data_IF_948027348832
#
_entry.id   IF_948027348832
#
_cell.length_a   1.000
_cell.length_b   1.000
_cell.length_c   1.000
_cell.angle_alpha   90.00
_cell.angle_beta   90.00
_cell.angle_gamma   90.00
#
_symmetry.space_group_name_H-M   'P 1'
#
loop_
_entity.id
_entity.type
_entity.pdbx_description
1 polymer ?
#
# COMPACT_ATOMS: atom_id res chain seq x y z
N UNK A 1 1.64 46.14 13.55
CA UNK A 1 1.44 44.88 13.80
C UNK A 1 0.52 44.64 14.40
N UNK A 2 -0.32 45.59 15.43
CA UNK A 2 -1.43 45.24 16.20
C UNK A 2 -2.35 45.18 15.54
N UNK A 3 -3.01 46.21 14.39
CA UNK A 3 -4.33 46.14 13.64
C UNK A 3 -4.08 45.15 13.00
N UNK A 4 -3.12 44.08 13.13
CA UNK A 4 -2.86 43.05 11.39
C UNK A 4 -3.41 41.89 12.47
N UNK A 5 -3.31 41.60 13.67
CA UNK A 5 -3.34 40.28 14.77
C UNK A 5 -4.90 40.53 14.99
N UNK A 6 -5.56 41.89 15.63
CA UNK A 6 -6.52 42.41 15.59
C UNK A 6 -7.67 41.78 14.52
N UNK A 7 -7.29 41.95 13.20
CA UNK A 7 -8.15 41.12 12.43
C UNK A 7 -7.86 40.04 12.01
N UNK A 8 -6.97 39.39 12.35
CA UNK A 8 -7.18 38.14 12.60
C UNK A 8 -7.54 37.15 13.61
N UNK A 9 -7.55 37.55 14.55
CA UNK A 9 -8.95 37.64 16.04
C UNK A 9 -10.30 37.52 15.42
N UNK A 10 -10.61 39.12 15.05
CA UNK A 10 -12.17 39.41 14.71
C UNK A 10 -12.55 38.06 13.22
N UNK A 11 -12.12 37.39 12.56
CA UNK A 11 -12.04 36.44 11.39
C UNK A 11 -12.33 35.69 12.28
N UNK A 12 -11.33 35.08 13.00
CA UNK A 12 -11.64 33.97 14.10
C UNK A 12 -12.45 33.84 14.43
N UNK A 13 -13.08 34.91 15.57
CA UNK A 13 -14.63 34.72 16.26
C UNK A 13 -15.77 34.82 15.46
N UNK A 14 -15.56 35.35 13.94
CA UNK A 14 -16.47 35.69 13.17
C UNK A 14 -16.95 34.56 12.50
N UNK A 15 -15.89 33.63 12.30
CA UNK A 15 -15.90 32.21 11.35
C UNK A 15 -16.41 30.95 12.59
N UNK A 16 -15.81 31.53 13.48
CA UNK A 16 -16.52 30.26 15.14
C UNK A 16 -17.67 30.71 15.11
N UNK A 17 -18.08 32.58 15.18
CA UNK A 17 -19.72 32.24 15.34
C UNK A 17 -21.39 31.72 13.91
N UNK A 18 -20.66 31.88 12.92
CA UNK A 18 -20.68 30.78 11.74
C UNK A 18 -20.53 29.84 11.93
N UNK A 19 -19.48 28.99 12.26
CA UNK A 19 -19.51 26.87 12.55
C UNK A 19 -20.57 26.57 13.25
N UNK A 20 -21.02 27.10 14.38
CA UNK A 20 -21.86 27.07 15.70
C UNK A 20 -23.09 26.30 15.29
N UNK A 21 -23.75 27.31 14.58
CA UNK A 21 -25.14 27.34 13.75
C UNK A 21 -25.42 26.36 13.05
N UNK A 22 -24.48 25.63 11.84
CA UNK A 22 -24.27 24.93 11.39
C UNK A 22 -24.01 23.50 11.93
N UNK A 23 -22.94 23.57 12.71
CA UNK A 23 -22.82 22.17 13.99
C UNK A 23 -24.31 21.85 14.74
N UNK A 24 -24.61 22.98 15.20
CA UNK A 24 -25.80 21.83 15.57
C UNK A 24 -26.99 21.86 15.03
N UNK A 25 -27.15 22.23 14.08
CA UNK A 25 -28.08 21.40 12.88
C UNK A 25 -27.14 20.09 12.06
N UNK A 26 -26.59 20.09 12.26
CA UNK A 26 -25.25 18.30 11.69
C UNK A 26 -25.83 17.91 13.31
N UNK A 27 -25.75 18.30 14.11
CA UNK A 27 -25.72 17.56 15.48
C UNK A 27 -27.18 16.87 16.02
N UNK A 28 -28.41 18.06 15.72
CA UNK A 28 -29.42 17.42 15.55
C UNK A 28 -29.94 16.73 14.48
N UNK A 29 -29.43 16.73 13.71
CA UNK A 29 -29.60 15.37 12.06
C UNK A 29 -29.31 14.04 12.48
N UNK A 30 -27.79 14.21 13.16
CA UNK A 30 -27.14 13.08 13.20
C UNK A 30 -27.54 12.65 14.67
N UNK A 31 -27.79 13.12 15.52
CA UNK A 31 -28.17 12.55 17.54
C UNK A 31 -29.06 11.39 16.99
N UNK A 32 -30.42 11.13 16.31
CA UNK A 32 -30.95 10.48 16.27
C UNK A 32 -30.57 9.01 15.72
N UNK A 33 -29.72 9.01 14.80
CA UNK A 33 -29.20 7.69 14.22
C UNK A 33 -28.06 7.61 14.47
N UNK A 34 -27.01 8.22 15.17
CA UNK A 34 -25.66 8.01 15.77
C UNK A 34 -26.22 7.11 17.64
N UNK A 35 -27.12 7.34 18.28
CA UNK A 35 -27.99 6.69 19.19
C UNK A 35 -27.97 5.52 18.98
N UNK A 36 -28.64 5.17 17.91
CA UNK A 36 -29.17 3.92 17.43
C UNK A 36 -28.04 3.13 16.72
N UNK A 37 -26.96 3.73 15.87
CA UNK A 37 -25.63 3.23 14.87
C UNK A 37 -24.66 3.00 15.95
N UNK A 38 -24.65 3.89 16.30
CA UNK A 38 -23.02 4.39 16.52
C UNK A 38 -22.40 5.24 15.83
N UNK A 39 -22.95 5.51 14.36
CA UNK A 39 -22.35 6.11 13.38
C UNK A 39 -23.32 7.15 12.97
N UNK A 40 -23.08 8.69 12.57
CA UNK A 40 -23.77 9.61 12.17
C UNK A 40 -24.34 9.55 10.46
N UNK A 41 -25.36 10.03 10.38
CA UNK A 41 -25.76 10.41 9.13
C UNK A 41 -24.94 10.85 8.51
N UNK A 42 -24.67 12.35 8.42
CA UNK A 42 -23.96 13.16 7.89
C UNK A 42 -22.19 13.41 8.43
N UNK A 43 -21.37 13.38 7.79
CA UNK A 43 -20.00 13.75 8.69
C UNK A 43 -19.05 12.31 8.34
N UNK A 44 -17.84 13.42 8.30
CA UNK A 44 -16.47 12.41 8.13
C UNK A 44 -16.30 11.28 9.39
N UNK A 45 -15.16 10.27 8.76
CA UNK A 45 -14.80 9.11 9.75
C UNK A 45 -13.59 9.91 10.65
N UNK A 46 -14.03 9.54 11.77
CA UNK A 46 -12.04 10.69 12.61
C UNK A 46 -11.08 9.66 12.20
N UNK A 47 -10.33 10.14 12.15
CA UNK A 47 -8.70 10.01 11.79
C UNK A 47 -7.73 8.48 12.88
N UNK A 48 -7.33 8.17 12.41
CA UNK A 48 -6.60 7.05 13.84
C UNK A 48 -5.34 8.12 14.19
N UNK A 49 -5.19 7.46 15.43
CA UNK A 49 -4.01 8.33 15.66
C UNK A 49 -2.77 7.85 15.25
N UNK A 50 -1.50 7.93 14.51
CA UNK A 50 -0.34 7.93 14.00
C UNK A 50 0.58 7.20 14.93
N UNK A 51 1.31 5.87 14.70
CA UNK A 51 1.97 5.28 15.46
C UNK A 51 1.36 4.23 17.09
N UNK A 52 -0.09 4.25 16.57
CA UNK A 52 -0.88 3.28 16.79
C UNK A 52 -1.53 2.43 16.54
N UNK A 53 -1.61 2.18 15.05
CA UNK A 53 -2.09 1.00 14.27
C UNK A 53 -3.51 1.19 14.45
N UNK A 54 -4.11 2.60 14.88
CA UNK A 54 -5.74 2.79 15.15
C UNK A 54 -6.52 3.23 13.58
N UNK A 55 -7.44 2.21 13.87
CA UNK A 55 -8.02 2.20 12.13
C UNK A 55 -8.79 3.82 11.85
N UNK A 56 -9.39 4.05 10.94
CA UNK A 56 -9.89 4.98 10.56
C UNK A 56 -11.13 4.78 11.39
N UNK A 57 -12.24 6.27 11.48
CA UNK A 57 -13.87 5.64 11.86
C UNK A 57 -14.06 5.82 10.17
N UNK A 58 -15.69 5.11 10.51
CA UNK A 58 -16.42 5.29 9.07
C UNK A 58 -17.05 6.82 9.16
N UNK A 59 -17.06 6.68 7.60
CA UNK A 59 -17.91 7.99 7.56
C UNK A 59 -19.40 7.86 7.86
N UNK A 60 -19.85 8.63 7.72
CA UNK A 60 -21.64 8.77 7.36
C UNK A 60 -22.42 7.86 6.97
N UNK A 61 -23.82 7.80 7.04
CA UNK A 61 -24.65 7.05 6.82
C UNK A 61 -24.56 6.87 5.03
N UNK A 62 -25.20 8.15 4.75
CA UNK A 62 -25.67 8.93 4.04
C UNK A 62 -24.57 9.97 3.03
N UNK A 63 -23.94 10.67 3.83
CA UNK A 63 -22.80 11.08 3.06
C UNK A 63 -21.66 11.26 4.11
N UNK A 64 -20.25 11.38 4.08
CA UNK A 64 -19.27 11.54 4.63
C UNK A 64 -18.17 10.26 3.96
N UNK A 65 -16.98 11.04 4.01
CA UNK A 65 -15.62 10.22 3.75
C UNK A 65 -15.39 9.15 4.93
N UNK A 66 -14.64 8.14 4.38
CA UNK A 66 -14.36 7.34 5.72
C UNK A 66 -12.52 8.11 6.40
N UNK A 67 -12.55 7.97 7.57
CA UNK A 67 -11.03 8.68 7.74
C UNK A 67 -10.06 7.70 7.84
N UNK A 68 -8.99 8.84 7.82
CA UNK A 68 -7.88 7.96 7.34
C UNK A 68 -7.27 7.26 8.60
N UNK A 69 -6.85 5.86 8.58
CA UNK A 69 -6.26 5.44 9.57
C UNK A 69 -4.28 5.72 9.86
N UNK A 70 -4.57 5.44 11.26
CA UNK A 70 -3.05 5.92 11.80
C UNK A 70 -2.00 4.75 11.57
N UNK A 71 -0.89 4.88 11.03
CA UNK A 71 0.33 4.61 10.86
C UNK A 71 0.52 3.61 12.10
N UNK A 72 1.45 2.27 12.24
CA UNK A 72 1.39 1.16 12.90
C UNK A 72 2.87 1.63 14.01
N UNK A 73 2.93 1.25 15.02
CA UNK A 73 4.07 1.51 16.26
C UNK A 73 5.02 0.45 15.55
N UNK A 74 6.45 0.88 16.53
CA UNK A 74 7.47 -0.33 15.53
C UNK A 74 6.45 -1.88 15.75
N UNK A 75 7.22 -2.50 15.21
CA UNK A 75 6.88 -4.07 14.97
C UNK A 75 5.12 -3.98 14.78
N UNK A 76 4.07 -3.02 15.00
CA UNK A 76 2.79 -2.72 14.77
C UNK A 76 2.49 -2.95 13.48
N UNK A 77 1.33 -3.25 12.72
CA UNK A 77 1.04 -3.23 11.43
C UNK A 77 0.13 -1.78 11.82
N UNK A 78 0.09 -0.87 10.09
CA UNK A 78 -1.16 0.48 10.16
C UNK A 78 -2.52 -0.13 10.12
N UNK A 79 -3.22 0.97 10.54
CA UNK A 79 -4.32 0.87 10.68
C UNK A 79 -5.00 0.94 9.44
N UNK A 80 -6.73 0.13 9.06
CA UNK A 80 -7.61 0.09 8.07
C UNK A 80 -7.99 1.78 8.19
N UNK A 81 -8.16 1.96 6.75
CA UNK A 81 -8.79 3.28 6.44
C UNK A 81 -10.28 2.90 6.81
N UNK A 82 -10.81 3.94 7.48
CA UNK A 82 -12.43 3.74 8.06
C UNK A 82 -13.21 3.94 5.91
N UNK A 83 -14.31 3.01 5.91
CA UNK A 83 -15.33 3.00 5.17
C UNK A 83 -16.01 4.26 4.77
N UNK A 84 -16.43 4.70 3.67
CA UNK A 84 -17.65 5.35 3.42
C UNK A 84 -19.12 5.15 3.50
N UNK A 85 -19.97 5.66 3.69
CA UNK A 85 -21.76 5.20 3.54
C UNK A 85 -22.28 5.19 1.89
N UNK A 86 -23.33 5.97 1.70
CA UNK A 86 -23.77 5.80 0.52
C UNK A 86 -23.24 6.60 -0.75
N UNK A 87 -22.74 7.80 -0.04
CA UNK A 87 -21.31 8.73 -0.93
C UNK A 87 -20.60 9.19 -0.21
N UNK A 88 -19.13 9.44 -0.44
CA UNK A 88 -17.82 9.43 0.16
C UNK A 88 -16.98 8.69 -0.69
N UNK A 89 -15.77 8.48 -0.04
CA UNK A 89 -14.26 8.36 -0.26
C UNK A 89 -14.12 7.54 1.12
N UNK A 90 -13.48 6.43 0.27
CA UNK A 90 -13.02 5.40 1.71
C UNK A 90 -11.51 6.33 1.83
N UNK A 91 -11.39 5.57 3.24
CA UNK A 91 -9.89 6.66 4.20
C UNK A 91 -8.83 5.83 3.64
N UNK A 92 -7.95 6.08 3.70
CA UNK A 92 -6.33 5.48 3.58
C UNK A 92 -6.16 4.45 4.22
N UNK A 93 -5.63 3.41 4.20
CA UNK A 93 -4.83 2.85 5.24
C UNK A 93 -3.60 3.35 5.57
N UNK A 94 -3.01 2.64 7.29
CA UNK A 94 -2.14 3.38 7.55
C UNK A 94 -0.53 2.75 7.25
N UNK A 95 0.55 3.36 7.57
CA UNK A 95 1.97 2.77 7.26
C UNK A 95 1.97 1.44 8.13
N UNK A 96 2.61 0.42 8.04
CA UNK A 96 3.49 -0.69 8.61
C UNK A 96 4.34 0.09 9.27
N UNK A 97 4.25 -0.18 10.91
CA UNK A 97 5.59 0.13 11.71
C UNK A 97 6.69 -0.49 11.10
N UNK A 98 8.32 -0.01 11.54
CA UNK A 98 9.33 -0.52 11.42
C UNK A 98 9.58 -2.13 12.22
N UNK A 99 9.90 -2.93 11.71
CA UNK A 99 10.35 -4.07 12.58
C UNK A 99 11.42 -3.67 13.69
N UNK A 100 10.75 -4.18 14.70
CA UNK A 100 11.96 -4.46 15.94
C UNK A 100 13.21 -5.19 15.55
N UNK A 101 14.09 -5.69 16.27
CA UNK A 101 15.64 -6.05 16.10
C UNK A 101 15.17 -7.52 16.26
N UNK A 102 15.88 -8.03 15.27
CA UNK A 102 15.04 -10.03 14.92
C UNK A 102 13.55 -10.05 14.53
N UNK A 103 12.70 -9.04 14.23
CA UNK A 103 11.23 -9.14 13.44
C UNK A 103 11.16 -8.57 12.08
N UNK A 104 10.15 -8.98 11.47
CA UNK A 104 9.98 -8.87 10.10
C UNK A 104 9.34 -7.34 10.13
N UNK A 105 9.38 -6.79 9.09
CA UNK A 105 8.90 -5.29 8.74
C UNK A 105 7.10 -5.73 9.14
N UNK A 106 6.38 -4.87 9.80
CA UNK A 106 4.97 -4.94 10.06
C UNK A 106 4.30 -3.90 8.84
N UNK A 107 2.79 -5.16 8.11
CA UNK A 107 2.04 -4.64 6.93
C UNK A 107 1.78 -3.82 7.35
N UNK A 108 1.64 -2.99 6.01
CA UNK A 108 0.18 -1.86 5.41
C UNK A 108 -0.83 -2.36 6.32
N UNK A 109 -1.52 -0.97 6.67
CA UNK A 109 -3.30 -1.28 7.10
C UNK A 109 -3.77 -1.02 5.47
N UNK A 110 -5.20 -1.91 5.41
CA UNK A 110 -5.91 -1.59 4.22
C UNK A 110 -6.52 -0.47 3.94
N UNK A 111 -6.99 0.24 2.97
CA UNK A 111 -7.67 1.02 2.05
C UNK A 111 -9.37 1.04 2.65
N UNK A 112 -9.71 1.89 3.30
CA UNK A 112 -11.62 1.57 3.26
C UNK A 112 -11.92 1.59 2.26
N UNK A 113 -13.00 1.03 2.01
CA UNK A 113 -14.41 0.99 1.36
C UNK A 113 -14.36 2.50 0.57
N UNK A 114 -14.78 2.80 -0.49
CA UNK A 114 -15.53 4.03 -0.75
C UNK A 114 -17.29 3.69 -1.15
N UNK A 115 -17.60 5.22 -1.15
CA UNK A 115 -19.45 5.18 -1.31
C UNK A 115 -20.36 4.08 -1.84
N UNK A 116 -21.28 3.64 -1.52
CA UNK A 116 -21.63 2.17 -2.47
C UNK A 116 -22.36 3.15 -3.45
N UNK A 117 -22.92 3.98 -3.79
CA UNK A 117 -23.58 4.95 -5.02
C UNK A 117 -22.44 5.23 -5.26
N UNK A 118 -21.74 6.48 -4.59
CA UNK A 118 -20.55 7.40 -5.33
C UNK A 118 -19.56 7.53 -4.36
N UNK A 119 -18.41 7.41 -4.66
CA UNK A 119 -16.82 8.02 -4.10
C UNK A 119 -15.63 6.49 -4.39
N UNK A 120 -14.62 7.05 -4.32
CA UNK A 120 -13.85 6.03 -4.38
C UNK A 120 -13.09 5.51 -3.45
N UNK A 121 -12.61 4.34 -3.36
CA UNK A 121 -11.99 3.62 -2.48
C UNK A 121 -10.82 4.27 -1.98
N UNK A 122 -10.07 3.97 -0.54
CA UNK A 122 -9.36 4.48 -0.50
C UNK A 122 -8.03 3.82 -0.49
N UNK A 123 -6.88 4.50 -0.70
CA UNK A 123 -5.24 4.06 -0.76
C UNK A 123 -5.07 3.21 0.30
N UNK A 124 -4.32 2.15 -0.42
CA UNK A 124 -3.69 1.21 0.98
C UNK A 124 -2.27 1.32 1.83
N UNK A 125 -2.21 1.14 2.88
CA UNK A 125 -0.44 1.64 3.26
C UNK A 125 0.49 0.73 3.19
N UNK A 126 1.43 1.24 3.02
CA UNK A 126 2.65 0.87 2.88
C UNK A 126 3.39 -0.36 3.54
N UNK A 127 3.32 -1.90 3.37
CA UNK A 127 4.53 -2.02 4.32
C UNK A 127 5.99 -1.52 4.85
N UNK A 128 6.17 -1.92 6.16
CA UNK A 128 7.37 -1.48 6.54
C UNK A 128 8.56 -2.22 6.47
N UNK A 129 9.63 -1.88 6.32
CA UNK A 129 11.30 -2.52 6.05
C UNK A 129 11.66 -2.02 7.60
N UNK A 130 12.59 -2.86 7.88
CA UNK A 130 13.10 -3.81 9.30
C UNK A 130 14.35 -2.33 9.75
N UNK A 131 14.06 -2.21 10.90
CA UNK A 131 15.12 -1.52 11.76
C UNK A 131 16.46 -2.07 11.30
N UNK A 132 17.11 -0.71 10.37
CA UNK A 132 19.03 -1.72 10.65
C UNK A 132 19.39 -1.45 11.99
N UNK A 133 20.31 -2.99 12.06
CA UNK A 133 21.14 -3.31 12.97
C UNK A 133 20.63 -4.48 13.88
N UNK A 134 20.06 -5.50 13.18
CA UNK A 134 19.93 -6.85 14.06
C UNK A 134 20.61 -7.97 13.08
N UNK A 135 21.29 -9.14 14.12
CA UNK A 135 21.73 -10.29 13.66
C UNK A 135 20.82 -11.14 12.86
N UNK A 136 19.87 -10.94 12.37
CA UNK A 136 18.77 -11.56 11.93
C UNK A 136 17.93 -10.91 10.79
N UNK A 137 17.94 -11.35 9.68
CA UNK A 137 17.07 -11.59 8.32
C UNK A 137 15.97 -11.17 8.55
N UNK A 138 15.43 -9.67 8.53
CA UNK A 138 13.67 -9.78 8.72
C UNK A 138 12.99 -9.35 7.36
N UNK A 139 11.98 -10.26 7.16
CA UNK A 139 11.28 -9.52 6.01
C UNK A 139 10.62 -8.37 5.87
N UNK A 140 10.64 -7.87 4.96
CA UNK A 140 9.97 -6.72 4.67
C UNK A 140 8.41 -6.94 4.68
N UNK A 141 7.75 -5.71 5.54
CA UNK A 141 6.45 -5.88 5.54
C UNK A 141 5.32 -5.80 4.72
N UNK A 142 4.59 -6.71 4.37
CA UNK A 142 3.64 -6.29 3.05
C UNK A 142 2.75 -5.32 2.54
N UNK A 143 2.88 -4.52 1.84
CA UNK A 143 1.36 -3.81 1.40
C UNK A 143 0.48 -4.45 1.64
N UNK A 144 -0.34 -2.94 2.11
CA UNK A 144 -2.13 -3.15 2.16
C UNK A 144 -2.80 -3.19 1.01
N UNK A 145 -4.07 -3.85 1.15
CA UNK A 145 -4.91 -4.02 -0.21
C UNK A 145 -5.46 -2.86 0.05
N UNK A 146 -6.27 -2.14 -1.14
CA UNK A 146 -6.73 -0.82 -1.43
C UNK A 146 -8.43 -1.05 -1.11
N UNK A 147 -9.51 -0.44 -0.95
CA UNK A 147 -10.36 -0.22 -1.00
C UNK A 147 -10.80 -0.39 -2.02
N UNK A 148 -12.16 -0.96 -2.37
CA UNK A 148 -13.26 -0.82 -3.30
C UNK A 148 -14.27 0.12 -3.56
N UNK A 149 -14.69 0.34 -4.43
CA UNK A 149 -15.97 1.54 -4.89
C UNK A 149 -17.51 0.90 -4.58
N UNK A 150 -18.19 1.44 -4.74
CA UNK A 150 -19.73 0.65 -4.94
C UNK A 150 -20.04 1.24 -6.57
N UNK A 151 -20.96 1.68 -6.94
CA UNK A 151 -21.92 1.68 -8.11
C UNK A 151 -20.89 2.52 -8.95
N UNK A 152 -20.43 3.88 -8.52
CA UNK A 152 -19.68 5.20 -9.51
C UNK A 152 -18.46 5.28 -8.37
N UNK A 153 -16.95 5.26 -8.74
CA UNK A 153 -16.10 5.60 -8.38
C UNK A 153 -14.86 4.85 -9.00
N UNK A 154 -13.52 4.84 -8.64
CA UNK A 154 -12.22 4.40 -9.09
C UNK A 154 -11.76 3.53 -7.59
N UNK A 155 -11.13 2.76 -7.92
CA UNK A 155 -10.94 1.78 -6.91
C UNK A 155 -9.28 2.44 -6.11
N UNK A 156 -9.07 2.34 -5.42
CA UNK A 156 -8.03 2.99 -4.18
C UNK A 156 -6.48 2.34 -4.94
N UNK A 157 -5.66 2.91 -4.30
CA UNK A 157 -4.57 1.83 -4.98
C UNK A 157 -3.69 1.03 -3.69
N UNK A 158 -3.12 -0.22 -3.95
CA UNK A 158 -2.49 -1.00 -3.36
C UNK A 158 -0.96 -0.49 -2.59
N UNK A 159 -1.12 -0.72 -1.36
CA UNK A 159 0.10 0.21 -1.14
C UNK A 159 1.61 -1.00 -1.00
N UNK A 160 2.68 -0.07 -1.28
CA UNK A 160 4.06 -0.78 -1.66
C UNK A 160 4.63 -1.88 -0.35
N UNK A 161 4.96 -2.89 -0.77
CA UNK A 161 5.80 -3.90 0.07
C UNK A 161 6.88 -3.36 0.79
N UNK A 162 7.67 -3.43 2.38
CA UNK A 162 8.63 -3.08 2.58
C UNK A 162 10.17 -3.95 2.20
N UNK A 163 11.01 -2.62 1.88
CA UNK A 163 12.12 -3.60 2.07
C UNK A 163 12.64 -5.02 2.98
N UNK A 164 13.23 -5.72 2.26
CA UNK A 164 14.43 -6.86 3.23
C UNK A 164 15.38 -6.00 3.81
N UNK A 165 15.48 -7.02 5.19
CA UNK A 165 16.71 -5.79 5.46
C UNK A 165 17.88 -7.03 5.61
N UNK A 166 18.76 -5.73 5.40
CA UNK A 166 20.55 -6.30 5.30
C UNK A 166 20.58 -6.78 6.29
N UNK A 167 21.57 -7.94 6.20
CA UNK A 167 21.87 -8.92 7.15
C UNK A 167 23.46 -8.54 8.15
N UNK A 168 23.93 -8.28 8.96
CA UNK A 168 24.94 -7.95 9.62
C UNK A 168 25.93 -9.05 9.91
N UNK A 169 27.07 -9.01 9.65
CA UNK A 169 28.36 -9.74 9.13
C UNK A 169 28.31 -11.35 9.63
N UNK A 170 27.79 -11.74 10.83
CA UNK A 170 27.53 -13.33 11.43
C UNK A 170 26.68 -14.19 11.57
N UNK A 171 25.69 -13.87 10.77
CA UNK A 171 24.84 -14.51 10.65
C UNK A 171 23.88 -14.64 9.13
N UNK A 172 23.89 -16.37 8.79
CA UNK A 172 23.50 -16.13 7.32
C UNK A 172 22.12 -16.06 6.84
N UNK A 173 21.49 -15.40 7.25
CA UNK A 173 20.32 -14.82 6.97
C UNK A 173 19.81 -14.21 6.10
N UNK A 174 18.76 -14.23 5.33
CA UNK A 174 18.24 -13.81 4.10
C UNK A 174 16.94 -12.96 4.29
N UNK A 175 17.23 -11.71 3.84
CA UNK A 175 15.95 -10.31 4.23
C UNK A 175 15.23 -10.50 2.84
N UNK A 176 13.91 -10.84 2.72
CA UNK A 176 12.78 -11.09 1.75
C UNK A 176 12.43 -9.25 1.74
N UNK A 177 12.35 -9.23 0.31
CA UNK A 177 11.24 -8.17 0.02
C UNK A 177 9.78 -7.96 0.61
N UNK A 178 8.86 -7.66 1.08
CA UNK A 178 7.32 -7.48 1.08
C UNK A 178 6.63 -7.23 -0.39
N UNK A 179 5.82 -7.92 -0.10
CA UNK A 179 4.70 -7.87 -1.17
C UNK A 179 3.99 -6.39 -1.70
N UNK A 180 4.15 -6.32 -2.89
CA UNK A 180 2.74 -5.58 -2.83
C UNK A 180 1.16 -5.63 -2.57
N UNK A 181 0.14 -4.90 -2.24
CA UNK A 181 -0.97 -5.10 -2.16
C UNK A 181 -2.04 -5.17 -3.50
N UNK A 182 -2.69 -5.65 -3.50
CA UNK A 182 -3.18 -5.47 -4.79
C UNK A 182 -4.16 -3.78 -4.60
N UNK A 183 -4.55 -3.58 -5.44
CA UNK A 183 -5.42 -2.28 -6.10
C UNK A 183 -6.78 -2.57 -6.18
N UNK A 184 -7.76 -2.18 -5.77
CA UNK A 184 -9.21 -1.98 -5.52
C UNK A 184 -9.83 -1.88 -6.74
N UNK A 185 -11.04 -2.90 -6.94
CA UNK A 185 -11.66 -3.00 -7.85
C UNK A 185 -12.27 -1.43 -8.07
N UNK A 186 -12.38 -0.75 -9.44
CA UNK A 186 -13.37 0.46 -9.36
C UNK A 186 -14.92 -0.32 -9.55
N UNK A 187 -16.06 0.64 -9.79
CA UNK A 187 -17.13 1.27 -9.72
C UNK A 187 -18.06 -0.44 -10.42
N UNK A 188 -18.98 -0.73 -10.03
CA UNK A 188 -19.97 -1.91 -10.55
C UNK A 188 -20.42 -1.32 -12.25
N UNK A 189 -20.79 0.20 -12.00
CA UNK A 189 -21.30 0.98 -13.40
C UNK A 189 -20.32 1.46 -13.94
N UNK A 190 -19.55 1.84 -13.19
CA UNK A 190 -18.83 3.47 -14.09
C UNK A 190 -16.91 3.65 -13.17
N UNK A 191 -16.02 3.56 -13.27
CA UNK A 191 -14.75 3.70 -12.75
C UNK A 191 -13.45 2.95 -12.94
N UNK A 192 -12.28 3.66 -12.97
CA UNK A 192 -11.04 3.00 -13.10
C UNK A 192 -10.59 2.09 -12.00
N UNK A 193 -10.00 0.87 -12.15
CA UNK A 193 -9.28 -0.16 -10.77
C UNK A 193 -8.03 0.97 -10.47
N UNK A 194 -8.07 0.87 -9.18
CA UNK A 194 -6.60 0.90 -8.81
C UNK A 194 -5.33 0.24 -9.03
N UNK A 195 -4.20 0.49 -8.91
CA UNK A 195 -3.29 0.06 -9.30
C UNK A 195 -2.51 -0.62 -8.51
N UNK A 196 -2.05 -1.63 -8.81
CA UNK A 196 -0.87 -2.36 -7.66
C UNK A 196 -0.46 -1.96 -6.90
N UNK A 197 0.30 -2.28 -5.64
CA UNK A 197 1.25 -2.15 -5.35
C UNK A 197 2.70 -2.78 -5.45
N UNK A 198 4.04 -1.61 -5.55
CA UNK A 198 5.10 -2.55 -5.62
C UNK A 198 5.82 -3.12 -5.09
N UNK A 199 6.18 -4.50 -5.36
CA UNK A 199 6.71 -5.23 -4.28
C UNK A 199 8.27 -4.71 -3.83
N UNK A 200 8.56 -4.74 -2.18
CA UNK A 200 9.59 -4.06 -1.81
C UNK A 200 10.92 -4.85 -1.93
N UNK A 201 12.07 -4.42 -2.10
CA UNK A 201 13.58 -4.71 -2.77
C UNK A 201 13.91 -5.91 -1.47
N UNK A 202 15.01 -6.77 -1.78
CA UNK A 202 15.21 -7.57 -0.62
C UNK A 202 16.91 -7.02 -0.19
N UNK A 203 17.33 -7.26 0.73
CA UNK A 203 18.32 -6.74 1.98
C UNK A 203 19.67 -7.92 1.04
N UNK A 204 20.98 -7.20 1.62
CA UNK A 204 21.92 -7.86 0.90
C UNK A 204 22.87 -8.32 2.39
N UNK A 205 23.12 -9.46 1.97
CA UNK A 205 23.75 -9.91 3.07
C UNK A 205 25.34 -9.46 3.45
N UNK A 206 25.35 -8.63 5.01
CA UNK A 206 26.79 -8.36 5.15
C UNK A 206 27.93 -9.75 5.04
N UNK A 207 28.86 -9.50 4.76
CA UNK A 207 29.84 -9.99 4.31
C UNK A 207 31.16 -9.98 5.67
N UNK A 208 31.37 -10.63 6.53
CA UNK A 208 32.98 -10.68 6.69
C UNK A 208 33.45 -12.00 7.55
N UNK A 209 32.98 -13.19 6.98
CA UNK A 209 33.25 -14.07 7.26
C UNK A 209 33.32 -15.52 6.18
N UNK A 210 33.98 -16.43 6.11
CA UNK A 210 34.44 -17.11 5.29
C UNK A 210 33.66 -17.89 4.16
N UNK A 211 31.79 -17.43 4.85
CA UNK A 211 31.16 -18.00 4.08
C UNK A 211 30.21 -16.84 3.38
N UNK A 212 30.08 -16.28 2.16
CA UNK A 212 29.18 -15.38 1.95
C UNK A 212 27.86 -15.34 1.92
N UNK A 213 27.01 -14.93 2.51
CA UNK A 213 25.28 -15.37 2.41
C UNK A 213 24.71 -14.85 1.25
N UNK A 214 23.75 -15.73 0.88
CA UNK A 214 23.45 -15.52 -0.46
C UNK A 214 22.18 -14.11 -0.03
N UNK A 215 21.89 -13.57 -1.51
CA UNK A 215 20.94 -12.16 -1.57
C UNK A 215 19.36 -12.98 -0.80
N UNK A 216 18.73 -12.13 -0.59
CA UNK A 216 16.96 -12.64 -0.57
C UNK A 216 16.16 -12.33 -1.83
N UNK A 217 15.48 -12.94 -1.79
CA UNK A 217 14.28 -12.70 -2.98
C UNK A 217 13.79 -11.08 -2.91
N UNK A 218 13.74 -10.65 -4.04
CA UNK A 218 12.49 -9.49 -3.80
C UNK A 218 11.48 -9.99 -3.94
N UNK A 219 10.14 -8.82 -3.54
CA UNK A 219 9.22 -8.71 -3.24
C UNK A 219 7.99 -9.00 -4.61
N UNK A 220 7.11 -10.03 -4.83
CA UNK A 220 6.10 -9.59 -5.52
C UNK A 220 5.14 -8.73 -5.81
N UNK A 221 5.23 -7.40 -6.91
CA UNK A 221 3.91 -6.87 -7.23
C UNK A 221 2.46 -6.77 -7.16
N UNK A 222 1.78 -5.76 -6.59
CA UNK A 222 0.43 -6.59 -6.20
C UNK A 222 -0.52 -6.62 -7.50
N UNK A 223 -1.73 -6.81 -7.69
CA UNK A 223 -2.25 -7.33 -9.07
C UNK A 223 -3.21 -5.79 -9.18
N UNK A 224 -3.41 -5.13 -10.13
CA UNK A 224 -4.11 -4.34 -10.42
C UNK A 224 -5.96 -4.51 -10.68
N UNK A 225 -6.63 -3.68 -10.09
CA UNK A 225 -8.10 -3.53 -9.81
C UNK A 225 -8.66 -4.25 -11.49
N UNK A 226 -9.78 -4.63 -10.99
CA UNK A 226 -10.96 -4.35 -12.18
C UNK A 226 -11.84 -3.55 -12.34
N UNK A 227 -12.31 -3.31 -14.06
CA UNK A 227 -13.33 -2.48 -14.04
C UNK A 227 -14.61 -2.78 -15.21
N UNK A 228 -15.95 -2.16 -14.98
CA UNK A 228 -16.81 -2.82 -16.05
C UNK A 228 -16.75 -2.23 -17.22
N UNK A 229 -17.07 -1.05 -16.79
CA UNK A 229 -16.41 0.40 -17.49
C UNK A 229 -15.93 1.22 -16.92
N UNK A 230 -14.66 1.68 -17.80
CA UNK A 230 -13.41 2.35 -17.61
C UNK A 230 -12.08 1.74 -17.79
N UNK A 231 -11.46 1.89 -17.31
CA UNK A 231 -9.98 1.49 -17.02
C UNK A 231 -9.70 0.63 -16.00
N UNK A 232 -8.74 -0.47 -16.06
CA UNK A 232 -8.39 -1.80 -15.21
C UNK A 232 -6.99 -1.03 -14.86
N UNK A 233 -6.67 -1.31 -13.31
CA UNK A 233 -5.38 -1.06 -12.87
C UNK A 233 -4.28 -1.91 -13.26
N UNK A 234 -3.40 -0.83 -13.26
CA UNK A 234 -2.06 -1.75 -13.69
C UNK A 234 -1.37 -2.69 -12.14
N UNK A 235 -0.67 -3.44 -12.89
CA UNK A 235 -0.27 -4.32 -11.74
C UNK A 235 0.83 -3.74 -11.33
N UNK A 236 1.19 -3.79 -9.86
CA UNK A 236 2.64 -3.09 -9.57
C UNK A 236 3.81 -4.26 -9.89
N UNK A 237 5.12 -3.50 -9.64
CA UNK A 237 6.26 -3.71 -10.33
C UNK A 237 6.80 -4.80 -8.93
N UNK A 238 7.71 -5.50 -9.50
CA UNK A 238 8.36 -6.64 -7.90
C UNK A 238 9.77 -5.90 -7.38
N UNK A 239 9.50 -5.78 -6.50
CA UNK A 239 11.09 -6.03 -6.03
C UNK A 239 12.15 -6.42 -6.47
N UNK A 240 13.29 -5.89 -6.54
CA UNK A 240 14.91 -6.72 -6.80
C UNK A 240 15.58 -7.60 -5.58
N UNK A 241 15.89 -8.45 -6.36
CA UNK A 241 16.66 -9.37 -5.84
C UNK A 241 17.70 -8.58 -4.80
N UNK A 242 18.15 -9.10 -3.51
CA UNK A 242 19.25 -8.61 -2.89
C UNK A 242 20.54 -9.09 -3.64
N UNK A 243 21.69 -8.81 -3.42
CA UNK A 243 22.98 -8.50 -3.74
C UNK A 243 23.50 -10.14 -2.97
N UNK A 244 24.40 -10.78 -3.24
CA UNK A 244 25.21 -11.94 -2.35
C UNK A 244 26.33 -11.24 -1.59
N UNK A 245 26.79 -11.87 -1.02
CA UNK A 245 27.84 -11.20 -0.24
C UNK A 245 29.08 -11.82 -0.45
N UNK A 246 30.46 -10.95 -1.13
CA UNK A 246 31.52 -11.12 -0.96
C UNK A 246 32.34 -11.76 -0.07
N UNK A 247 32.82 -13.19 0.41
CA UNK A 247 33.76 -13.53 1.23
C UNK A 247 35.06 -14.51 0.51
N UNK A 248 36.15 -14.32 1.49
CA UNK A 248 37.75 -14.78 0.80
C UNK A 248 37.51 -15.73 0.23
N UNK A 249 36.75 -17.08 0.45
CA UNK A 249 36.72 -18.17 -0.45
C UNK A 249 35.39 -18.68 -0.84
N UNK A 250 34.70 -18.02 -0.85
CA UNK A 250 33.12 -18.83 -1.40
C UNK A 250 32.33 -17.62 -1.35
N UNK A 251 31.78 -17.17 -2.58
CA UNK A 251 30.98 -16.06 -2.14
C UNK A 251 29.80 -16.55 -2.33
N UNK A 252 28.60 -15.69 -2.06
CA UNK A 252 27.19 -15.85 -1.83
C UNK A 252 26.08 -15.52 -3.17
N UNK A 253 25.24 -16.22 -3.45
CA UNK A 253 24.77 -16.36 -5.00
C UNK A 253 24.04 -14.60 -4.54
N UNK A 254 23.73 -14.26 -5.54
CA UNK A 254 22.54 -13.27 -5.70
C UNK A 254 20.98 -13.44 -5.81
N UNK A 255 20.29 -12.96 -4.66
CA UNK A 255 18.87 -13.71 -4.63
C UNK A 255 17.93 -13.39 -6.11
N UNK A 256 17.09 -14.07 -6.46
CA UNK A 256 15.49 -13.68 -7.58
C UNK A 256 15.28 -12.30 -7.47
N UNK A 257 14.90 -11.62 -8.52
CA UNK A 257 13.72 -10.81 -8.63
C UNK A 257 12.59 -10.89 -8.52
N UNK A 258 11.56 -10.59 -7.61
CA UNK A 258 10.24 -10.47 -7.35
C UNK A 258 9.47 -10.34 -8.81
N UNK A 259 8.18 -11.24 -8.88
CA UNK A 259 6.85 -11.23 -9.76
C UNK A 259 6.25 -9.80 -9.71
N UNK A 260 6.50 -9.46 -11.02
CA UNK A 260 5.47 -8.58 -11.57
C UNK A 260 4.12 -8.57 -11.08
N UNK A 261 2.77 -7.82 -10.80
CA UNK A 261 1.76 -8.54 -10.65
C UNK A 261 0.83 -7.93 -11.92
N UNK A 262 -0.11 -8.67 -12.22
CA UNK A 262 -1.02 -9.16 -13.22
C UNK A 262 -1.61 -7.55 -13.41
N UNK A 263 -1.88 -7.19 -14.69
CA UNK A 263 -2.90 -6.64 -14.81
C UNK A 263 -4.32 -6.62 -14.44
N UNK A 264 -4.89 -5.64 -13.95
CA UNK A 264 -6.85 -5.93 -14.18
C UNK A 264 -7.29 -6.26 -15.16
N UNK A 265 -8.81 -6.67 -15.24
CA UNK A 265 -9.19 -7.05 -16.77
C UNK A 265 -9.98 -6.23 -16.22
N UNK A 266 -11.15 -5.31 -17.90
CA UNK A 266 -12.26 -4.58 -17.84
C UNK A 266 -13.25 -5.62 -18.65
N UNK A 267 -14.57 -5.32 -17.83
CA UNK A 267 -15.66 -6.61 -18.02
C UNK A 267 -16.60 -5.91 -19.20
N UNK A 268 -16.37 -4.99 -19.78
CA UNK A 268 -17.13 -4.41 -20.77
C UNK A 268 -16.47 -3.79 -21.57
N UNK A 269 -16.14 -2.52 -21.32
CA UNK A 269 -15.84 -1.28 -22.18
C UNK A 269 -14.38 -0.18 -21.22
N UNK A 270 -13.43 -0.32 -22.36
CA UNK A 270 -12.09 0.19 -21.31
C UNK A 270 -10.91 -0.45 -21.54
N UNK A 271 -9.74 -0.17 -21.34
CA UNK A 271 -8.52 -1.07 -21.61
C UNK A 271 -8.20 -1.97 -20.32
N UNK A 272 -8.14 -2.71 -21.04
CA UNK A 272 -7.11 -4.03 -19.53
C UNK A 272 -5.83 -3.28 -19.10
N UNK A 273 -5.58 -3.85 -17.97
CA UNK A 273 -4.57 -2.87 -17.36
C UNK A 273 -3.32 -3.57 -17.56
N UNK A 274 -2.24 -3.14 -17.75
CA UNK A 274 -0.79 -3.54 -17.83
C UNK A 274 -0.13 -4.49 -16.81
N UNK A 275 0.53 -5.65 -17.11
CA UNK A 275 1.11 -6.00 -16.37
C UNK A 275 2.14 -5.38 -15.53
N UNK A 276 2.45 -5.76 -14.28
CA UNK A 276 3.64 -5.10 -13.57
C UNK A 276 5.18 -5.69 -14.45
N UNK A 277 6.13 -5.19 -14.24
CA UNK A 277 7.28 -6.05 -14.66
C UNK A 277 8.19 -5.98 -13.43
N UNK A 278 8.96 -8.12 -13.90
CA UNK A 278 9.37 -8.31 -12.91
C UNK A 278 10.73 -7.76 -12.48
N UNK A 279 11.11 -7.94 -11.06
CA UNK A 279 12.36 -7.61 -10.41
C UNK A 279 13.47 -7.80 -10.82
N UNK A 280 14.66 -7.09 -10.70
CA UNK A 280 16.22 -7.69 -11.64
C UNK A 280 16.55 -8.57 -10.45
N UNK A 281 17.54 -9.74 -10.80
CA UNK A 281 18.30 -10.15 -9.73
C UNK A 281 18.89 -9.96 -8.99
N UNK A 282 20.04 -10.16 -7.98
CA UNK A 282 20.78 -9.58 -7.71
C UNK A 282 22.01 -9.70 -7.57
N UNK A 283 23.06 -9.36 -7.76
CA UNK A 283 24.59 -9.54 -8.07
C UNK A 283 24.97 -10.73 -7.59
N UNK A 284 25.92 -12.01 -8.22
CA UNK A 284 26.17 -12.91 -7.29
C UNK A 284 27.56 -12.19 -7.11
N UNK A 285 28.36 -12.63 -5.68
CA UNK A 285 29.23 -12.04 -5.13
C UNK A 285 31.02 -12.66 -6.25
N UNK A 286 31.60 -11.25 -6.34
CA UNK A 286 33.03 -11.47 -7.29
C UNK A 286 33.64 -13.10 -7.20
N UNK A 287 33.53 -13.99 -6.04
CA UNK A 287 34.16 -14.89 -5.63
C UNK A 287 32.95 -16.67 -6.13
N UNK A 288 32.43 -16.91 -7.36
CA UNK A 288 32.19 -17.85 -7.46
C UNK A 288 30.60 -18.03 -7.26
N UNK A 289 30.14 -16.49 -6.93
CA UNK A 289 28.81 -16.44 -6.37
C UNK A 289 28.01 -16.49 -7.49
N UNK A 290 26.64 -17.24 -7.86
CA UNK A 290 26.28 -17.38 -9.02
C UNK A 290 25.03 -15.39 -8.85
N UNK A 291 24.54 -15.25 -10.03
CA UNK A 291 23.43 -13.86 -10.19
C UNK A 291 22.74 -14.65 -9.88
N UNK A 292 21.38 -14.01 -9.45
CA UNK A 292 20.08 -14.11 -9.26
C UNK A 292 19.57 -14.30 -10.50
N UNK A 293 18.52 -14.44 -10.59
CA UNK A 293 17.19 -14.77 -11.73
C UNK A 293 16.46 -13.14 -11.68
N UNK A 294 16.29 -12.89 -13.30
CA UNK A 294 15.08 -11.85 -13.24
C UNK A 294 13.75 -12.62 -12.98
N UNK A 295 13.18 -11.69 -11.89
CA UNK A 295 11.50 -12.39 -11.72
C UNK A 295 10.66 -12.02 -12.79
N UNK A 296 9.50 -13.52 -13.28
CA UNK A 296 8.59 -13.29 -14.18
C UNK A 296 8.21 -11.61 -14.61
N UNK A 297 7.53 -11.05 -15.63
CA UNK A 297 6.59 -9.90 -15.47
C UNK A 297 5.42 -10.26 -15.61
N UNK A 298 4.17 -10.01 -15.18
CA UNK A 298 2.67 -9.75 -14.50
C UNK A 298 2.30 -9.80 -16.34
N UNK A 299 1.32 -10.74 -16.47
CA UNK A 299 0.51 -10.71 -17.61
C UNK A 299 -0.42 -9.29 -17.45
N UNK A 300 -0.53 -8.64 -18.90
CA UNK A 300 -1.79 -8.12 -19.16
C UNK A 300 -2.97 -8.30 -18.58
N UNK A 301 -3.89 -7.53 -18.23
CA UNK A 301 -5.33 -7.57 -18.11
C UNK A 301 -6.20 -8.11 -18.90
N UNK A 302 -7.57 -8.97 -18.91
CA UNK A 302 -8.71 -8.51 -20.87
C UNK A 302 -9.31 -7.48 -20.74
N UNK A 303 -9.94 -6.99 -21.94
CA UNK A 303 -10.89 -6.23 -22.05
C UNK A 303 -11.69 -7.17 -23.31
N UNK A 304 -13.29 -6.80 -23.38
CA UNK A 304 -14.32 -7.28 -24.17
C UNK A 304 -14.06 -6.04 -25.42
N UNK A 305 -14.35 -5.21 -25.14
CA UNK A 305 -14.74 -4.13 -26.22
C UNK A 305 -13.78 -2.83 -25.77
N UNK A 306 -12.34 -3.28 -26.02
CA UNK A 306 -10.75 -2.20 -25.94
C UNK A 306 -9.48 -3.09 -25.90
N UNK A 307 -8.80 -2.19 -26.03
CA UNK A 307 -7.62 -3.19 -25.79
C UNK A 307 -7.14 -3.95 -24.81
N UNK A 308 -6.66 -4.88 -25.12
CA UNK A 308 -6.18 -5.71 -23.30
C UNK A 308 -4.80 -5.09 -22.79
N UNK A 309 -4.54 -5.03 -21.71
CA UNK A 309 -3.20 -4.74 -20.97
C UNK A 309 -1.82 -5.56 -21.69
N UNK A 310 -0.86 -4.62 -21.90
CA UNK A 310 0.31 -5.29 -22.33
C UNK A 310 0.77 -6.13 -20.91
N UNK A 311 1.55 -6.85 -21.53
CA UNK A 311 2.43 -8.07 -20.53
C UNK A 311 3.65 -7.38 -19.73
N UNK A 312 3.68 -7.18 -18.55
CA UNK A 312 5.20 -6.48 -17.98
C UNK A 312 6.26 -7.21 -18.48
N UNK A 313 7.22 -6.79 -18.71
CA UNK A 313 8.79 -7.21 -19.26
C UNK A 313 9.08 -7.98 -17.66
N UNK A 314 9.62 -9.04 -17.99
CA UNK A 314 11.14 -10.03 -17.63
C UNK A 314 12.28 -9.12 -16.71
N UNK A 315 12.68 -8.85 -15.90
CA UNK A 315 13.32 -8.69 -14.78
C UNK A 315 14.84 -8.86 -15.48
N UNK A 316 16.15 -8.03 -15.49
CA UNK A 316 17.66 -8.29 -15.87
C UNK A 316 18.03 -9.13 -14.87
N UNK A 317 18.94 -10.84 -15.35
CA UNK A 317 19.43 -11.35 -14.13
C UNK A 317 20.41 -10.46 -13.37
N UNK A 318 21.34 -10.48 -12.40
CA UNK A 318 22.11 -9.98 -11.91
C UNK A 318 23.52 -10.07 -11.97
#
# INVERSE_FOLDING_TARGET
MLALSQAGSTYAVAEAASATPLQNVLDAINAPVQSLTGRPLIGDGANGIDGTGQAGGNGGWLWGNGGNSGSGAPGQAGGAGGAAGLIGNGGAGGAGGQGLPFEAGANGGAGGAGGWLFGNGGAAGNGAGISQNGPASGFGGNGGHAGTTGLIGNGGNGGAGGAGGDVSADFGGVGFGGQGGNGGAGGLLYGNGGAGGNGGAAGSPGSVTAFGGNGGSGGSGGNGGNALIGNAGAGGSAGAGGNGASAGTAGGSGGDGGKGGNGGSVGLIGNGGNGGNGGNGGAGSLFNGAPGFGGPGGSGGASLLGPPGLAGTNGADG
#
